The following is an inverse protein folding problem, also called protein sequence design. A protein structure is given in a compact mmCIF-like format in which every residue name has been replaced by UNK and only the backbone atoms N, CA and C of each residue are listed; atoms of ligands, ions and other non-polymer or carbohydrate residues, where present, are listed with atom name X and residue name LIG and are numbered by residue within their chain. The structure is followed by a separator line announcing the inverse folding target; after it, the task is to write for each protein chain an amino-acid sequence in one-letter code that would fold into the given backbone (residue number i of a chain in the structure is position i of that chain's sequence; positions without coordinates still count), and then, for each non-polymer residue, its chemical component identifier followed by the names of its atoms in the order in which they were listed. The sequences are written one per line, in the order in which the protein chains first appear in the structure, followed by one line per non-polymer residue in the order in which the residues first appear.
data_IF_357801834186
#
_entry.id   IF_357801834186
#
_cell.length_a   1.000
_cell.length_b   1.000
_cell.length_c   1.000
_cell.angle_alpha   90.00
_cell.angle_beta   90.00
_cell.angle_gamma   90.00
#
_symmetry.space_group_name_H-M   'P 1'
#
loop_
_entity.id
_entity.type
_entity.pdbx_description
1 polymer ?
#
# COMPACT_ATOMS: atom_id res chain seq x y z
N UNK A 1 -25.78 22.78 -12.80
CA UNK A 1 -25.38 21.55 -11.87
C UNK A 1 -24.71 21.23 -13.18
N UNK A 2 -23.67 20.27 -12.59
CA UNK A 2 -22.73 19.99 -12.99
C UNK A 2 -23.06 18.76 -13.05
N UNK A 3 -22.95 18.13 -14.21
CA UNK A 3 -23.81 15.92 -14.35
C UNK A 3 -22.28 15.07 -14.88
N UNK A 4 -21.33 15.46 -14.17
CA UNK A 4 -19.69 15.11 -14.81
C UNK A 4 -19.32 14.55 -13.24
N UNK A 5 -18.52 13.32 -13.30
CA UNK A 5 -17.60 12.96 -12.07
C UNK A 5 -16.32 12.69 -13.07
N UNK A 6 -14.94 13.22 -12.33
CA UNK A 6 -13.79 13.09 -12.55
C UNK A 6 -12.93 12.26 -11.63
N UNK A 7 -13.18 10.88 -11.51
CA UNK A 7 -12.19 10.20 -10.22
C UNK A 7 -11.70 8.44 -10.35
N UNK A 8 -10.87 8.69 -9.82
CA UNK A 8 -9.37 7.36 -10.31
C UNK A 8 -8.88 6.91 -8.76
N UNK A 9 -9.53 5.43 -8.76
CA UNK A 9 -8.85 4.68 -7.63
C UNK A 9 -7.89 3.71 -8.35
N UNK A 10 -6.49 3.83 -7.43
CA UNK A 10 -5.75 2.89 -7.91
C UNK A 10 -5.35 2.05 -6.59
N UNK A 11 -4.79 0.65 -6.82
CA UNK A 11 -4.34 0.07 -5.48
C UNK A 11 -2.75 -0.55 -6.35
N UNK A 12 -1.58 -0.42 -5.80
CA UNK A 12 -0.77 -0.91 -6.47
C UNK A 12 0.28 -0.54 -5.54
N UNK A 13 1.70 -0.88 -5.78
CA UNK A 13 2.94 -0.74 -5.17
C UNK A 13 3.63 0.48 -6.45
N UNK A 14 4.76 1.22 -5.49
CA UNK A 14 5.59 1.90 -5.49
C UNK A 14 6.88 1.71 -6.23
N UNK A 15 6.76 2.14 -7.43
CA UNK A 15 8.31 1.72 -8.05
C UNK A 15 9.80 2.01 -7.83
N UNK A 16 9.38 3.15 -6.94
CA UNK A 16 10.75 4.01 -6.69
C UNK A 16 10.11 4.89 -5.73
N UNK A 17 11.29 5.62 -4.80
CA UNK A 17 10.80 6.20 -3.62
C UNK A 17 9.87 7.88 -4.23
N UNK A 18 9.20 8.49 -3.40
CA UNK A 18 8.28 9.48 -3.68
C UNK A 18 9.69 10.66 -3.96
N UNK A 19 9.63 11.43 -5.17
CA UNK A 19 10.31 12.84 -5.09
C UNK A 19 9.31 13.93 -4.63
N UNK A 20 9.83 14.75 -3.81
CA UNK A 20 9.56 15.89 -2.71
C UNK A 20 9.87 17.31 -3.42
N UNK A 21 8.90 18.25 -3.79
CA UNK A 21 9.69 19.55 -4.29
C UNK A 21 8.44 20.25 -3.79
N UNK A 22 9.50 21.76 -3.92
CA UNK A 22 8.99 23.02 -2.62
C UNK A 22 8.26 23.94 -3.74
N UNK A 23 6.91 24.40 -3.82
CA UNK A 23 6.63 25.01 -5.12
C UNK A 23 7.06 26.61 -4.81
N UNK A 24 7.12 27.43 -5.67
CA UNK A 24 7.43 28.94 -5.66
C UNK A 24 6.39 29.51 -4.21
N UNK A 25 4.90 28.41 -3.65
CA UNK A 25 4.23 29.16 -2.86
C UNK A 25 4.51 29.10 -1.56
N UNK A 26 5.80 28.49 -1.17
CA UNK A 26 6.53 27.73 0.22
C UNK A 26 5.82 26.29 0.46
N UNK A 27 4.59 25.73 -0.62
CA UNK A 27 4.13 24.52 -0.07
C UNK A 27 4.87 23.36 -0.98
N UNK A 28 4.49 22.26 -0.18
CA UNK A 28 4.76 21.54 -0.77
C UNK A 28 4.39 20.47 -2.09
N UNK A 29 4.86 19.52 -2.71
CA UNK A 29 3.79 18.50 -3.05
C UNK A 29 5.11 17.71 -3.47
N UNK A 30 4.10 16.47 -3.76
CA UNK A 30 5.14 14.59 -4.28
C UNK A 30 4.54 14.63 -5.19
N UNK A 31 5.60 13.33 -5.58
CA UNK A 31 5.35 13.11 -7.40
C UNK A 31 6.00 11.59 -7.07
N UNK A 32 4.84 10.63 -7.31
CA UNK A 32 5.57 9.37 -7.70
C UNK A 32 4.96 8.13 -8.14
N UNK A 33 4.75 7.20 -8.69
CA UNK A 33 4.29 6.31 -9.94
C UNK A 33 4.00 4.80 -8.96
N UNK A 34 2.76 4.14 -9.43
CA UNK A 34 2.29 2.88 -8.74
C UNK A 34 1.73 2.02 -10.10
N UNK A 35 2.44 0.95 -9.56
CA UNK A 35 1.86 0.01 -10.40
C UNK A 35 1.08 -0.74 -10.35
N UNK A 36 0.26 -1.03 -10.95
CA UNK A 36 -1.27 -1.92 -11.20
C UNK A 36 -0.66 -3.26 -11.97
N UNK A 37 -0.64 -4.52 -11.41
CA UNK A 37 -0.79 -5.44 -12.86
C UNK A 37 -1.73 -6.53 -12.60
N UNK A 38 -2.36 -6.99 -13.83
CA UNK A 38 -3.20 -7.61 -14.24
C UNK A 38 -2.44 -9.03 -14.73
N UNK A 39 -2.86 -10.60 -14.68
CA UNK A 39 -2.48 -11.60 -14.54
C UNK A 39 -3.26 -11.99 -15.21
N UNK A 40 -3.49 -13.30 -15.82
CA UNK A 40 -4.28 -13.68 -16.46
C UNK A 40 -3.43 -15.08 -17.70
N UNK A 41 -4.50 -15.77 -17.79
CA UNK A 41 -3.75 -17.29 -18.86
C UNK A 41 -4.55 -16.74 -20.03
N UNK A 42 -3.35 -17.35 -21.05
CA UNK A 42 -3.57 -17.63 -22.40
C UNK A 42 -4.43 -18.47 -22.60
N UNK A 43 -5.35 -18.15 -23.65
CA UNK A 43 -6.34 -19.62 -23.80
C UNK A 43 -5.86 -20.31 -24.80
N UNK A 44 -4.94 -20.01 -25.24
CA UNK A 44 -4.30 -20.78 -26.21
C UNK A 44 -2.67 -21.43 -26.21
N UNK A 45 -1.72 -20.52 -25.51
CA UNK A 45 -1.19 -21.30 -24.96
C UNK A 45 -1.11 -21.67 -23.56
N UNK A 46 -1.69 -21.59 -22.76
CA UNK A 46 -1.95 -21.75 -21.67
C UNK A 46 -1.01 -21.51 -20.31
N UNK A 47 -0.23 -20.69 -20.94
CA UNK A 47 0.60 -19.63 -20.11
C UNK A 47 -0.09 -18.50 -19.53
N UNK A 48 1.03 -18.07 -18.72
CA UNK A 48 0.42 -17.34 -17.68
C UNK A 48 1.26 -15.94 -18.10
N UNK A 49 0.46 -15.22 -18.20
CA UNK A 49 0.40 -13.55 -18.58
C UNK A 49 0.62 -12.41 -17.74
N UNK A 50 1.45 -11.45 -17.58
CA UNK A 50 1.29 -10.31 -16.65
C UNK A 50 1.19 -8.89 -17.46
N UNK A 51 0.80 -7.95 -17.41
CA UNK A 51 0.70 -6.63 -17.68
C UNK A 51 1.07 -5.72 -16.32
N UNK A 52 1.74 -5.06 -16.75
CA UNK A 52 2.18 -3.79 -15.39
C UNK A 52 1.80 -2.40 -16.07
N UNK A 53 0.78 -1.89 -15.52
CA UNK A 53 0.71 -0.71 -16.30
C UNK A 53 1.41 0.32 -14.52
N UNK A 54 2.00 1.53 -15.37
CA UNK A 54 2.44 2.63 -14.46
C UNK A 54 1.82 4.00 -14.55
N UNK A 55 1.12 4.33 -13.32
CA UNK A 55 0.22 5.45 -13.53
C UNK A 55 1.17 6.70 -12.26
N UNK A 56 0.99 7.98 -13.20
CA UNK A 56 2.01 8.84 -11.96
C UNK A 56 1.01 9.80 -11.06
N UNK A 57 0.77 9.82 -9.91
CA UNK A 57 0.30 10.54 -9.21
C UNK A 57 1.01 11.78 -8.42
N UNK A 58 0.61 12.67 -8.61
CA UNK A 58 0.77 14.08 -7.59
C UNK A 58 -0.06 14.22 -6.72
N UNK A 59 0.64 14.55 -5.46
CA UNK A 59 -0.37 15.04 -4.38
C UNK A 59 0.35 16.42 -3.98
N UNK A 60 -0.85 17.35 -3.83
CA UNK A 60 -0.63 18.47 -2.85
C UNK A 60 -1.41 18.34 -1.87
N UNK A 61 -0.90 19.44 -0.78
CA UNK A 61 -1.24 19.61 0.28
C UNK A 61 -0.31 19.17 1.60
N UNK A 62 -0.57 19.66 2.36
CA UNK A 62 0.95 19.93 3.49
C UNK A 62 0.36 18.16 4.47
N UNK A 63 -0.73 17.91 4.60
CA UNK A 63 -0.55 16.94 5.14
C UNK A 63 -0.48 15.40 4.50
N UNK A 64 -1.05 15.65 3.50
CA UNK A 64 -0.79 14.31 2.84
C UNK A 64 0.72 14.59 1.99
N UNK A 65 1.47 15.31 1.93
CA UNK A 65 2.53 15.42 1.34
C UNK A 65 3.63 15.03 2.57
N UNK A 66 3.15 15.30 3.59
CA UNK A 66 4.02 15.34 5.05
C UNK A 66 3.52 13.15 5.32
N UNK A 67 2.66 13.01 4.93
CA UNK A 67 2.06 11.27 5.56
C UNK A 67 3.46 10.70 3.64
N UNK A 68 3.48 10.98 2.79
CA UNK A 68 4.33 10.54 2.12
C UNK A 68 5.66 10.52 1.93
N UNK A 69 6.12 12.05 2.47
CA UNK A 69 7.68 12.19 2.71
C UNK A 69 8.06 11.11 3.85
N UNK A 70 7.29 10.89 5.23
CA UNK A 70 7.63 10.54 6.26
C UNK A 70 7.61 8.71 6.39
N UNK A 71 6.41 7.91 5.14
CA UNK A 71 6.46 6.89 5.54
C UNK A 71 5.93 6.26 4.71
N UNK A 72 6.09 6.62 2.94
CA UNK A 72 5.87 5.97 1.78
C UNK A 72 7.32 6.18 1.09
N UNK A 73 7.68 4.88 0.94
CA UNK A 73 8.76 4.49 0.43
C UNK A 73 8.81 3.21 -0.82
N UNK A 74 9.75 3.31 -1.77
CA UNK A 74 10.03 2.23 -3.00
C UNK A 74 9.08 1.04 -2.63
N UNK A 75 8.13 0.33 -2.94
CA UNK A 75 7.87 -0.84 -2.92
C UNK A 75 6.30 -0.79 -1.50
N UNK A 76 6.24 -0.04 -0.88
CA UNK A 76 4.84 0.25 -0.30
C UNK A 76 3.73 0.40 -1.25
N UNK A 77 2.72 -0.26 -0.81
CA UNK A 77 1.70 -0.32 -1.08
C UNK A 77 0.81 0.21 -0.58
N UNK A 78 -0.34 0.81 -1.68
CA UNK A 78 -0.73 2.47 -1.40
C UNK A 78 -2.06 2.14 -1.99
N UNK A 79 -3.16 2.03 -1.22
CA UNK A 79 -4.65 2.65 -2.03
C UNK A 79 -4.84 4.27 -2.28
N UNK A 80 -4.73 5.01 -3.32
CA UNK A 80 -5.16 6.29 -3.35
C UNK A 80 -6.39 6.30 -4.33
N UNK A 81 -7.14 7.95 -3.56
CA UNK A 81 -7.97 8.33 -4.72
C UNK A 81 -7.80 10.23 -5.08
N UNK A 82 -8.15 10.08 -6.71
CA UNK A 82 -8.04 11.81 -7.07
C UNK A 82 -8.71 11.50 -7.79
N UNK A 83 -8.50 12.48 -8.79
CA UNK A 83 -8.71 13.28 -10.48
C UNK A 83 -7.58 12.59 -11.25
N UNK A 84 -8.14 12.35 -12.51
CA UNK A 84 -7.16 12.33 -13.80
C UNK A 84 -7.00 13.83 -14.18
N UNK A 85 -6.01 13.88 -14.10
CA UNK A 85 -5.73 15.35 -15.08
C UNK A 85 -4.37 15.26 -16.10
N UNK A 86 -5.10 15.59 -17.35
CA UNK A 86 -3.83 15.97 -18.62
C UNK A 86 -3.53 17.39 -18.50
N UNK A 87 -2.17 17.53 -18.59
CA UNK A 87 -1.25 18.81 -18.61
C UNK A 87 -0.71 18.73 -20.25
N UNK A 88 -0.90 19.76 -20.74
CA UNK A 88 0.60 20.21 -21.84
C UNK A 88 1.75 20.64 -21.35
N UNK A 89 2.44 20.16 -22.04
CA UNK A 89 3.75 20.39 -21.83
C UNK A 89 4.90 20.83 -22.79
N UNK A 90 5.82 21.75 -23.50
CA UNK A 90 6.57 21.22 -23.96
C UNK A 90 7.79 20.55 -23.84
N UNK A 91 8.81 19.58 -24.64
CA UNK A 91 9.35 19.49 -24.74
C UNK A 91 10.96 20.22 -24.74
N UNK A 92 11.96 19.72 -24.85
CA UNK A 92 13.59 20.53 -25.67
C UNK A 92 13.18 21.00 -26.97
N UNK A 93 12.90 20.22 -27.47
CA UNK A 93 12.65 20.72 -29.43
C UNK A 93 11.75 21.77 -29.47
N UNK A 94 10.54 22.04 -28.74
CA UNK A 94 9.43 23.01 -28.62
C UNK A 94 8.23 22.24 -29.14
N UNK A 95 8.52 20.85 -28.73
CA UNK A 95 6.69 20.06 -29.34
C UNK A 95 6.25 20.05 -28.33
N UNK A 96 4.56 20.08 -28.19
CA UNK A 96 3.72 20.31 -27.50
C UNK A 96 3.18 18.13 -27.34
N UNK A 97 3.90 18.04 -25.78
CA UNK A 97 3.16 16.78 -25.12
C UNK A 97 2.58 16.90 -23.79
N UNK A 98 1.80 16.09 -23.91
CA UNK A 98 0.52 15.71 -22.56
C UNK A 98 1.04 14.92 -22.15
N UNK A 99 0.99 15.09 -21.00
CA UNK A 99 0.92 14.17 -19.43
C UNK A 99 0.09 14.04 -18.59
N UNK A 100 -0.81 12.56 -18.33
CA UNK A 100 -1.75 12.12 -18.35
C UNK A 100 -1.46 11.68 -16.86
N UNK A 101 -1.97 12.44 -15.58
CA UNK A 101 -1.35 12.32 -13.87
C UNK A 101 -3.02 12.42 -13.05
N UNK A 102 -2.67 11.69 -11.79
CA UNK A 102 -3.77 11.73 -10.76
C UNK A 102 -3.77 12.22 -9.84
N UNK A 103 -4.20 13.29 -9.66
CA UNK A 103 -4.22 14.78 -8.68
C UNK A 103 -4.84 14.21 -7.21
N UNK A 104 -4.31 14.27 -6.48
CA UNK A 104 -4.42 14.12 -5.25
C UNK A 104 -4.60 15.76 -4.52
N UNK A 105 -6.13 16.16 -4.01
CA UNK A 105 -6.00 17.61 -3.56
C UNK A 105 -7.58 17.48 -3.14
N UNK A 106 -7.42 18.33 -1.72
CA UNK A 106 -8.12 18.54 -1.28
C UNK A 106 -9.78 17.87 -0.72
N UNK A 107 -10.50 18.20 -0.74
CA UNK A 107 -11.47 16.68 0.01
C UNK A 107 -11.70 15.45 -0.42
N UNK A 108 -11.91 15.46 -1.67
CA UNK A 108 -12.31 14.00 -2.88
C UNK A 108 -10.79 13.33 -2.61
N UNK A 109 -9.80 13.61 -2.54
CA UNK A 109 -8.78 12.93 -2.18
C UNK A 109 -8.30 11.89 -1.32
N UNK A 110 -7.78 10.90 -1.39
CA UNK A 110 -7.27 10.02 -0.15
C UNK A 110 -6.34 9.49 -0.38
N UNK A 111 -5.00 8.73 0.47
CA UNK A 111 -4.23 8.23 0.42
C UNK A 111 -3.68 7.18 1.77
N UNK A 112 -4.11 5.95 1.28
CA UNK A 112 -3.96 5.06 2.61
C UNK A 112 -3.09 4.13 2.44
N UNK A 113 -2.22 3.96 3.15
CA UNK A 113 -0.99 2.64 3.30
C UNK A 113 -1.57 1.92 3.64
N UNK A 114 -0.82 0.62 2.43
CA UNK A 114 -1.49 -0.80 2.85
C UNK A 114 -0.22 -1.48 3.47
N UNK A 115 0.59 -1.24 3.76
CA UNK A 115 1.74 -2.19 3.94
C UNK A 115 1.58 -2.80 5.62
N UNK A 116 1.52 -3.71 5.90
CA UNK A 116 1.86 -4.45 6.60
C UNK A 116 2.77 -3.88 7.58
N UNK A 117 2.96 -3.56 8.87
CA UNK A 117 4.18 -3.32 9.41
C UNK A 117 4.09 -4.54 9.98
N UNK A 118 5.41 -4.96 9.04
CA UNK A 118 6.64 -6.16 9.56
C UNK A 118 6.82 -6.16 10.31
N UNK A 119 6.58 -7.35 10.98
CA UNK A 119 6.81 -7.95 12.67
C UNK A 119 8.56 -7.13 12.33
N UNK A 120 8.57 -6.06 13.13
CA UNK A 120 9.87 -5.61 14.05
C UNK A 120 9.72 -7.08 15.06
N UNK A 121 10.68 -8.13 14.59
CA UNK A 121 11.42 -8.86 15.55
C UNK A 121 12.25 -7.78 16.35
N UNK A 122 11.01 -7.99 17.94
CA UNK A 122 11.71 -7.87 19.29
C UNK A 122 12.46 -8.71 19.22
N UNK A 123 14.02 -8.45 19.17
CA UNK A 123 15.25 -9.47 19.63
C UNK A 123 15.08 -9.11 20.95
N UNK A 124 14.29 -9.70 21.62
CA UNK A 124 14.35 -10.09 23.39
C UNK A 124 15.70 -10.32 23.56
N UNK A 125 16.93 -9.44 23.80
CA UNK A 125 17.85 -9.71 24.23
C UNK A 125 17.87 -10.27 25.67
N UNK A 126 17.46 -11.58 25.70
CA UNK A 126 17.73 -11.95 27.23
C UNK A 126 19.20 -12.20 27.72
N UNK A 127 19.47 -11.25 28.35
CA UNK A 127 20.84 -11.85 28.54
C UNK A 127 20.21 -13.00 30.41
N UNK A 128 21.42 -13.82 30.20
CA UNK A 128 20.77 -14.79 31.32
C UNK A 128 21.88 -14.17 32.01
N UNK A 129 21.07 -14.27 33.80
CA UNK A 129 21.68 -14.90 34.99
C UNK A 129 21.54 -15.48 35.45
N UNK A 130 21.96 -16.72 35.41
CA UNK A 130 22.22 -18.00 36.94
C UNK A 130 22.00 -17.47 38.01
N UNK A 131 20.94 -18.50 39.38
CA UNK A 131 21.47 -18.66 39.87
C UNK A 131 20.55 -19.82 40.64
N UNK A 132 20.54 -20.92 40.55
CA UNK A 132 20.70 -22.26 41.92
C UNK A 132 19.33 -22.11 42.80
N UNK A 133 18.63 -23.48 42.50
CA UNK A 133 18.47 -24.50 43.86
C UNK A 133 16.61 -24.05 44.30
N UNK A 134 16.11 -25.27 44.32
CA UNK A 134 15.70 -26.17 44.98
C UNK A 134 14.51 -26.72 44.88
N UNK A 135 14.73 -28.31 44.48
CA UNK A 135 13.83 -29.17 44.79
C UNK A 135 11.90 -29.13 45.29
N UNK A 136 11.55 -30.07 45.00
CA UNK A 136 10.71 -31.78 45.41
C UNK A 136 8.99 -30.62 45.10
N UNK A 137 8.31 -31.64 44.55
CA UNK A 137 8.10 -32.98 44.94
C UNK A 137 6.52 -33.00 44.63
N UNK A 138 6.30 -34.29 43.58
CA UNK A 138 4.67 -34.92 43.83
C UNK A 138 3.45 -34.64 43.29
N UNK A 139 2.93 -35.24 42.41
CA UNK A 139 1.51 -36.17 42.11
C UNK A 139 0.73 -35.26 41.25
N UNK A 140 0.94 -36.38 40.28
CA UNK A 140 -0.16 -36.81 39.91
C UNK A 140 -2.15 -36.44 40.17
N UNK A 141 -2.91 -36.38 38.92
CA UNK A 141 -3.78 -36.84 38.31
C UNK A 141 -4.21 -36.87 37.34
N UNK A 142 -5.22 -37.62 36.83
CA UNK A 142 -5.24 -37.93 35.80
C UNK A 142 -7.12 -37.44 35.55
N UNK A 143 -7.58 -37.47 34.73
CA UNK A 143 -8.36 -38.31 33.92
C UNK A 143 -9.29 -37.35 32.91
N UNK A 144 -9.60 -37.47 31.83
CA UNK A 144 -10.49 -38.10 30.63
C UNK A 144 -11.49 -37.53 30.63
N UNK A 145 -12.06 -37.37 29.14
CA UNK A 145 -13.28 -37.47 28.77
C UNK A 145 -14.04 -36.27 28.27
N UNK A 146 -14.69 -35.96 27.43
CA UNK A 146 -15.36 -36.22 26.02
C UNK A 146 -15.84 -35.16 25.38
N UNK A 147 -15.86 -35.43 24.12
CA UNK A 147 -16.98 -35.32 23.27
C UNK A 147 -17.91 -33.97 22.94
N UNK A 148 -17.76 -32.87 21.69
CA UNK A 148 -19.03 -33.48 21.25
C UNK A 148 -18.51 -32.41 19.64
N UNK A 149 -19.09 -33.32 18.80
CA UNK A 149 -18.70 -32.31 17.23
C UNK A 149 -19.69 -30.90 17.14
N UNK A 150 -19.60 -30.22 16.49
CA UNK A 150 -20.90 -29.71 15.79
C UNK A 150 -20.31 -29.00 14.45
N UNK A 151 -20.42 -29.43 13.52
CA UNK A 151 -20.04 -28.71 11.95
C UNK A 151 -21.10 -27.93 11.97
N UNK A 152 -21.35 -26.50 11.31
CA UNK A 152 -22.33 -25.90 11.06
C UNK A 152 -22.19 -25.20 9.31
N UNK A 153 -22.38 -25.96 8.09
CA UNK A 153 -22.03 -25.61 6.86
C UNK A 153 -22.83 -24.15 6.40
N UNK A 154 -21.99 -23.35 6.13
CA UNK A 154 -22.23 -21.81 6.01
C UNK A 154 -22.43 -22.17 4.58
N UNK A 155 -23.30 -22.29 3.12
CA UNK A 155 -23.70 -22.26 1.87
C UNK A 155 -23.23 -20.26 1.18
N UNK A 156 -22.24 -20.43 0.21
CA UNK A 156 -21.85 -19.30 -0.60
C UNK A 156 -22.98 -19.29 -1.86
N UNK A 157 -23.68 -17.96 -1.72
CA UNK A 157 -23.85 -17.94 -2.88
C UNK A 157 -23.47 -16.92 -3.75
#
# INVERSE_FOLDING_TARGET
MVGSVNKVILLGNLGRDPEIRSMQSGSKMATFSIATSKRWKDKNTQEQKEKTSWHNIVVFGDGLVEIVEKYVKKGSKLYVEGELQTRKWQDQDGNDRYSTEVILQGFNSNLTLLDSRGNQNIENNSNSNQTDDIKSDSSNNQNSNDSDENEEDIPFY
#
